data_IF_489321494330
#
_entry.id   IF_489321494330
#
_cell.length_a   1.000
_cell.length_b   1.000
_cell.length_c   1.000
_cell.angle_alpha   90.00
_cell.angle_beta   90.00
_cell.angle_gamma   90.00
#
_symmetry.space_group_name_H-M   'P 1'
#
loop_
_entity.id
_entity.type
_entity.pdbx_description
1 polymer ?
#
# COMPACT_ATOMS: atom_id res chain seq x y z
N UNK A 1 4.34 13.36 4.56
CA UNK A 1 3.94 11.61 4.07
C UNK A 1 3.23 10.58 5.43
N UNK A 2 2.35 10.29 5.12
CA UNK A 2 1.90 9.19 6.77
C UNK A 2 2.99 7.67 6.27
N UNK A 3 3.55 7.74 5.46
CA UNK A 3 3.66 6.01 5.12
C UNK A 3 5.15 6.06 6.17
N UNK A 4 4.62 4.99 6.97
CA UNK A 4 5.35 4.27 8.32
C UNK A 4 5.30 5.41 10.10
N UNK A 5 3.80 5.99 9.66
CA UNK A 5 3.08 6.18 11.26
C UNK A 5 1.88 5.03 11.19
N UNK A 6 2.31 5.13 12.86
CA UNK A 6 1.49 4.00 13.16
C UNK A 6 -0.09 4.72 13.27
N UNK A 7 -1.10 3.32 12.69
CA UNK A 7 -2.38 3.84 12.16
C UNK A 7 -3.12 4.17 13.60
N UNK A 8 -2.61 3.64 14.78
CA UNK A 8 -3.28 4.41 16.43
C UNK A 8 -3.31 5.81 16.31
N UNK A 9 -2.03 6.42 16.53
CA UNK A 9 -1.43 7.72 16.31
C UNK A 9 -2.23 8.54 15.20
N UNK A 10 -2.05 8.11 14.16
CA UNK A 10 -3.14 8.78 12.84
C UNK A 10 -4.91 8.67 13.20
N UNK A 11 -5.16 7.54 13.68
CA UNK A 11 -6.64 7.55 14.26
C UNK A 11 -6.88 8.32 15.41
N UNK A 12 -5.75 8.52 16.78
CA UNK A 12 -6.41 9.12 18.02
C UNK A 12 -5.56 11.07 18.12
N UNK A 13 -4.66 11.21 17.26
CA UNK A 13 -3.84 12.24 17.33
C UNK A 13 -3.77 12.95 16.34
N UNK A 14 -4.23 12.73 15.01
CA UNK A 14 -4.25 13.69 13.39
C UNK A 14 -6.09 13.99 13.40
N UNK A 15 -5.38 15.56 13.32
CA UNK A 15 -6.23 16.62 12.92
C UNK A 15 -7.33 16.09 11.49
N UNK A 16 -8.57 15.46 11.96
CA UNK A 16 -9.73 15.00 10.35
C UNK A 16 -9.89 16.04 9.83
N UNK A 17 -9.86 15.63 8.47
CA UNK A 17 -10.27 17.10 7.27
C UNK A 17 -9.17 18.35 7.52
N UNK A 18 -8.08 18.07 8.19
CA UNK A 18 -6.91 19.19 7.98
C UNK A 18 -5.98 18.23 7.11
N UNK A 19 -6.08 17.32 7.20
CA UNK A 19 -4.89 16.48 6.58
C UNK A 19 -5.70 16.07 4.76
N UNK A 20 -4.66 16.76 3.63
CA UNK A 20 -5.25 16.35 2.47
C UNK A 20 -5.04 15.46 1.68
N UNK A 21 -3.94 14.83 2.17
CA UNK A 21 -2.69 13.87 1.19
C UNK A 21 -1.79 13.21 2.24
N UNK A 22 -2.12 12.13 2.32
CA UNK A 22 -1.42 10.69 2.80
C UNK A 22 -0.23 10.07 1.76
N UNK A 23 0.60 10.06 1.95
CA UNK A 23 1.46 8.68 1.32
C UNK A 23 1.16 7.26 1.61
N UNK A 24 0.19 6.27 1.21
CA UNK A 24 0.22 5.15 2.01
C UNK A 24 0.55 4.30 0.72
N UNK A 25 0.86 4.19 -0.65
CA UNK A 25 1.12 3.41 -1.53
C UNK A 25 2.54 2.62 -0.66
N UNK A 26 3.13 2.90 -0.20
CA UNK A 26 4.40 1.58 0.11
C UNK A 26 3.84 1.06 0.87
N UNK A 27 2.83 1.41 1.87
CA UNK A 27 2.73 0.23 2.70
C UNK A 27 1.88 -1.20 1.78
N UNK A 28 0.98 -0.53 0.68
CA UNK A 28 0.00 -1.53 -0.18
C UNK A 28 1.33 -2.30 -0.70
N UNK A 29 2.50 -1.82 -0.98
CA UNK A 29 3.45 -2.79 -1.78
C UNK A 29 4.26 -3.55 -1.04
N UNK A 30 4.20 -3.34 0.26
CA UNK A 30 5.37 -3.97 1.50
C UNK A 30 4.56 -4.73 2.26
N UNK A 31 3.69 -4.83 1.87
CA UNK A 31 1.93 -6.02 2.65
C UNK A 31 2.53 -6.99 1.51
N UNK A 32 2.14 -6.59 0.11
CA UNK A 32 2.58 -7.78 -1.17
C UNK A 32 3.56 -8.43 -0.47
N UNK A 33 5.43 -7.72 -0.32
CA UNK A 33 6.52 -8.38 -0.32
C UNK A 33 6.84 -9.12 1.28
N UNK A 34 5.32 -8.77 2.08
CA UNK A 34 5.46 -9.63 3.36
C UNK A 34 4.60 -10.86 3.11
N UNK A 35 3.22 -10.93 2.05
CA UNK A 35 2.69 -12.11 1.80
C UNK A 35 3.60 -13.04 0.97
N UNK A 36 4.79 -12.58 0.30
CA UNK A 36 5.54 -13.35 -0.91
C UNK A 36 6.65 -13.80 0.00
N UNK A 37 6.98 -13.31 1.19
CA UNK A 37 8.08 -13.96 1.88
C UNK A 37 7.63 -15.51 2.50
N UNK A 38 6.76 -15.49 2.67
CA UNK A 38 5.79 -16.51 3.44
C UNK A 38 5.72 -17.99 2.54
N UNK A 39 4.52 -17.27 1.27
CA UNK A 39 4.01 -17.93 0.28
C UNK A 39 4.44 -18.13 -1.22
N UNK A 40 5.59 -17.57 -1.56
CA UNK A 40 6.66 -17.17 -2.62
C UNK A 40 7.83 -16.80 -1.91
N UNK A 41 8.52 -17.49 -1.24
CA UNK A 41 9.84 -17.36 -0.55
C UNK A 41 11.24 -17.05 -1.98
N UNK A 42 11.07 -18.13 -2.57
CA UNK A 42 12.12 -17.96 -3.97
C UNK A 42 11.96 -16.99 -4.45
N UNK A 43 11.00 -15.92 -4.70
CA UNK A 43 10.38 -14.73 -5.61
C UNK A 43 10.79 -13.47 -5.32
N UNK A 44 10.31 -13.69 -3.46
CA UNK A 44 10.96 -12.66 -2.78
C UNK A 44 12.25 -12.63 -2.92
N UNK A 45 13.21 -13.71 -2.72
CA UNK A 45 14.30 -13.71 -2.58
C UNK A 45 15.04 -12.95 -3.89
N UNK A 46 14.69 -13.48 -4.86
CA UNK A 46 15.26 -12.63 -6.22
C UNK A 46 14.65 -11.14 -6.39
N UNK A 47 13.31 -10.85 -5.92
CA UNK A 47 13.29 -9.51 -5.81
C UNK A 47 14.01 -8.58 -4.98
N UNK A 48 14.46 -9.36 -3.46
CA UNK A 48 15.08 -8.70 -2.69
C UNK A 48 16.77 -8.82 -3.25
N UNK A 49 17.33 -9.97 -3.78
CA UNK A 49 18.62 -9.46 -4.06
C UNK A 49 18.70 -8.74 -5.29
N UNK A 50 17.89 -8.48 -6.67
CA UNK A 50 18.13 -7.72 -7.28
C UNK A 50 17.56 -5.99 -6.93
N UNK A 51 17.06 -6.20 -5.81
CA UNK A 51 16.58 -4.58 -4.94
C UNK A 51 18.00 -3.95 -4.53
N UNK A 52 19.22 -5.18 -3.79
CA UNK A 52 20.03 -4.64 -3.46
C UNK A 52 21.11 -4.65 -4.30
N UNK A 53 21.04 -5.39 -5.26
CA UNK A 53 22.52 -5.39 -6.58
C UNK A 53 22.13 -3.87 -7.06
N UNK A 54 20.97 -3.49 -7.49
CA UNK A 54 20.78 -2.39 -8.50
C UNK A 54 20.61 -1.03 -7.61
N UNK A 55 20.60 -1.24 -6.24
CA UNK A 55 20.37 0.45 -5.41
C UNK A 55 21.11 0.52 -3.91
N UNK A 56 21.68 -0.97 -3.91
CA UNK A 56 22.63 -1.23 -2.52
C UNK A 56 23.68 0.03 -2.40
N UNK A 57 23.72 0.49 -1.17
CA UNK A 57 24.78 1.85 -0.90
C UNK A 57 25.36 1.28 0.63
N UNK A 58 27.21 1.67 -0.07
CA UNK A 58 28.03 1.35 1.10
C UNK A 58 27.41 2.25 2.60
N UNK A 59 27.22 1.80 3.89
CA UNK A 59 26.75 2.49 4.95
C UNK A 59 25.52 2.15 5.13
N UNK A 60 24.41 1.39 4.14
CA UNK A 60 23.14 1.72 4.48
C UNK A 60 22.44 0.53 4.14
N UNK A 61 21.54 0.37 5.53
CA UNK A 61 20.94 -1.19 5.89
C UNK A 61 20.47 -1.91 4.42
N UNK A 62 20.39 -3.24 4.39
CA UNK A 62 19.16 -3.45 2.86
C UNK A 62 18.04 -3.32 3.36
N UNK A 63 17.91 -3.60 4.58
CA UNK A 63 16.21 -3.31 4.84
C UNK A 63 16.05 -2.00 4.61
N UNK A 64 16.61 -0.73 4.88
CA UNK A 64 16.49 0.67 4.30
C UNK A 64 16.31 0.75 2.87
N UNK A 65 17.41 0.36 2.03
CA UNK A 65 17.12 0.21 0.89
C UNK A 65 15.96 -0.67 0.24
N UNK A 66 16.01 -1.47 0.77
CA UNK A 66 14.59 -2.52 0.23
C UNK A 66 13.24 -1.68 0.33
N UNK A 67 13.18 -1.34 1.49
CA UNK A 67 12.00 -0.24 1.91
C UNK A 67 11.42 1.08 0.73
N UNK A 68 12.78 1.15 0.49
CA UNK A 68 12.63 2.51 -0.02
C UNK A 68 12.60 2.04 -1.89
N UNK A 69 13.80 1.10 -2.32
CA UNK A 69 13.86 0.79 -3.60
C UNK A 69 13.26 -0.20 -4.00
N UNK A 70 12.32 -1.29 -3.48
CA UNK A 70 11.62 -2.46 -3.99
C UNK A 70 10.42 -1.94 -5.17
N UNK A 71 10.07 -0.85 -4.86
CA UNK A 71 8.88 -0.05 -5.78
C UNK A 71 9.51 -0.75 -7.45
N UNK A 72 10.75 -0.34 -7.20
CA UNK A 72 11.41 -0.66 -8.90
C UNK A 72 11.57 -1.94 -9.14
N UNK A 73 11.22 -2.83 -8.40
CA UNK A 73 11.50 -4.13 -8.86
C UNK A 73 9.93 -4.58 -9.31
N UNK A 74 9.06 -3.74 -9.05
CA UNK A 74 7.34 -4.38 -9.66
C UNK A 74 7.71 -3.94 -10.80
N UNK A 75 8.35 -3.31 -11.72
CA UNK A 75 8.19 -3.29 -13.16
C UNK A 75 9.09 -4.72 -14.04
N UNK A 76 10.43 -4.90 -12.91
CA UNK A 76 11.28 -6.18 -13.39
C UNK A 76 10.57 -7.06 -13.54
N UNK A 77 9.68 -7.49 -12.44
CA UNK A 77 9.29 -8.68 -11.71
C UNK A 77 7.65 -8.87 -12.41
N UNK A 78 7.20 -8.18 -13.05
CA UNK A 78 5.77 -7.90 -13.23
C UNK A 78 5.40 -9.32 -13.84
N UNK A 79 5.69 -9.75 -14.74
CA UNK A 79 4.71 -11.11 -15.26
C UNK A 79 4.93 -12.22 -13.98
N UNK A 80 6.26 -12.44 -13.04
CA UNK A 80 5.94 -13.11 -12.04
C UNK A 80 5.26 -13.16 -10.97
N UNK A 81 4.75 -11.51 -10.78
CA UNK A 81 3.48 -11.05 -10.11
C UNK A 81 2.21 -10.91 -10.54
N UNK A 82 1.72 -10.99 -11.64
CA UNK A 82 0.53 -11.13 -12.18
C UNK A 82 0.48 -12.48 -12.32
N UNK A 83 1.21 -13.19 -12.26
CA UNK A 83 1.02 -14.60 -12.57
C UNK A 83 1.28 -15.37 -11.21
N UNK A 84 0.87 -14.80 -9.67
CA UNK A 84 0.90 -15.77 -8.49
C UNK A 84 -0.21 -16.55 -8.49
N UNK A 85 -0.11 -17.85 -7.56
CA UNK A 85 -1.35 -18.60 -7.76
C UNK A 85 -1.99 -18.24 -6.83
N UNK A 86 -3.39 -19.07 -6.47
CA UNK A 86 -4.66 -18.33 -6.16
C UNK A 86 -4.64 -18.28 -4.57
N UNK A 87 -4.47 -18.85 -3.93
CA UNK A 87 -3.19 -18.83 -2.54
C UNK A 87 -2.91 -17.69 -2.18
N UNK A 88 -2.09 -17.13 -2.79
CA UNK A 88 -1.18 -16.45 -2.53
C UNK A 88 -2.05 -15.04 -2.74
N UNK A 89 -2.97 -15.05 -4.16
CA UNK A 89 -3.52 -14.40 -4.28
C UNK A 89 -4.56 -13.61 -3.73
N UNK A 90 -5.29 -15.15 -2.85
CA UNK A 90 -6.19 -15.01 -2.11
C UNK A 90 -5.64 -14.14 -1.00
N UNK A 91 -4.45 -14.59 0.03
CA UNK A 91 -3.81 -14.07 1.56
C UNK A 91 -3.44 -12.97 0.73
N UNK A 92 -3.28 -11.91 -0.38
CA UNK A 92 -2.90 -10.60 -0.67
C UNK A 92 -4.26 -9.90 -0.39
N UNK A 93 -5.33 -10.54 -1.00
CA UNK A 93 -6.92 -9.81 -1.05
C UNK A 93 -7.58 -9.86 0.38
N UNK A 94 -7.03 -11.01 1.20
CA UNK A 94 -7.68 -10.56 2.54
C UNK A 94 -6.96 -10.09 3.37
N UNK A 95 -5.68 -9.78 3.90
CA UNK A 95 -4.84 -8.62 4.31
C UNK A 95 -4.93 -6.98 3.77
N UNK A 96 -5.16 -7.22 2.46
CA UNK A 96 -5.08 -5.54 1.95
C UNK A 96 -6.56 -5.09 2.53
N UNK A 97 -7.79 -6.43 2.28
CA UNK A 97 -9.05 -5.85 2.70
C UNK A 97 -8.92 -5.26 4.59
N UNK A 98 -8.69 -6.24 5.35
CA UNK A 98 -8.33 -5.94 6.63
C UNK A 98 -7.70 -5.05 7.24
N UNK A 99 -6.30 -4.45 6.19
CA UNK A 99 -6.00 -3.20 6.59
C UNK A 99 -6.82 -2.13 6.33
N UNK A 100 -7.74 -2.11 4.66
CA UNK A 100 -8.43 -1.41 4.27
C UNK A 100 -9.34 -1.06 5.23
N UNK A 101 -10.10 -1.73 5.88
CA UNK A 101 -10.86 -1.65 6.99
C UNK A 101 -10.18 -0.34 8.42
N UNK A 102 -9.13 -0.92 8.69
CA UNK A 102 -8.39 -0.16 9.96
C UNK A 102 -7.68 1.09 8.91
N UNK A 103 -7.39 1.33 7.92
CA UNK A 103 -7.17 2.80 7.49
C UNK A 103 -8.47 3.90 7.00
N UNK A 104 -9.34 3.00 6.42
CA UNK A 104 -11.05 3.54 6.95
C UNK A 104 -11.55 4.11 8.26
N UNK A 105 -11.15 3.78 9.42
CA UNK A 105 -11.44 3.95 10.73
C UNK A 105 -9.92 4.92 11.10
N UNK A 106 -9.05 4.88 10.51
CA UNK A 106 -8.02 6.02 11.27
C UNK A 106 -8.28 7.03 10.68
N UNK A 107 -8.43 7.27 9.12
CA UNK A 107 -8.60 8.68 8.35
C UNK A 107 -10.11 9.14 8.68
N UNK A 108 -11.33 8.60 8.89
CA UNK A 108 -12.31 8.75 9.37
C UNK A 108 -12.72 9.07 8.00
N UNK A 109 -12.63 8.14 7.26
CA UNK A 109 -13.37 7.76 5.85
C UNK A 109 -15.17 7.54 5.82
N UNK A 110 -15.33 7.43 7.05
CA UNK A 110 -16.95 6.73 7.27
C UNK A 110 -17.68 7.67 6.76
N UNK A 111 -18.91 7.11 5.78
CA UNK A 111 -19.67 7.64 5.27
C UNK A 111 -19.16 8.92 3.86
N UNK A 112 -18.10 8.71 3.22
CA UNK A 112 -17.13 9.65 2.31
C UNK A 112 -17.96 9.19 1.13
N UNK A 113 -18.35 8.43 0.83
CA UNK A 113 -18.86 8.19 -0.31
C UNK A 113 -19.97 9.04 -0.71
N UNK A 114 -20.95 8.13 0.67
CA UNK A 114 -22.25 9.08 0.82
C UNK A 114 -22.37 10.49 0.57
N UNK A 115 -21.29 11.19 1.18
CA UNK A 115 -21.05 12.64 1.41
C UNK A 115 -20.85 13.39 -0.27
N UNK A 116 -20.48 12.24 -1.04
CA UNK A 116 -19.95 13.01 -2.20
C UNK A 116 -21.23 12.48 -2.74
N UNK A 117 -21.52 11.83 -2.92
CA UNK A 117 -23.05 11.58 -3.53
C UNK A 117 -24.03 12.59 -3.38
N UNK A 118 -24.14 12.90 -2.14
CA UNK A 118 -25.03 13.81 -1.68
C UNK A 118 -24.52 15.34 -2.32
N UNK A 119 -23.36 15.65 -1.91
CA UNK A 119 -22.71 16.71 -2.86
C UNK A 119 -23.57 16.78 -4.12
N UNK A 120 -23.13 15.92 -5.25
CA UNK A 120 -23.17 15.73 -6.56
C UNK A 120 -24.57 15.94 -6.70
N UNK A 121 -25.51 15.35 -6.35
CA UNK A 121 -26.97 15.36 -6.30
C UNK A 121 -27.88 16.60 -5.91
N UNK A 122 -27.28 17.38 -4.80
CA UNK A 122 -27.81 18.32 -4.41
C UNK A 122 -27.15 19.25 -5.67
N UNK A 123 -25.83 19.43 -6.08
CA UNK A 123 -25.89 20.70 -7.03
C UNK A 123 -25.51 20.28 -8.56
N UNK A 124 -26.77 19.17 -8.69
CA UNK A 124 -27.23 18.89 -9.96
C UNK A 124 -25.93 18.82 -10.73
N UNK A 125 -24.02 18.35 -10.41
CA UNK A 125 -23.20 17.83 -10.47
C UNK A 125 -22.92 16.74 -12.12
N UNK A 126 -22.94 17.52 -13.38
CA UNK A 126 -23.29 16.21 -14.28
C UNK A 126 -21.84 15.39 -14.63
N UNK A 127 -21.98 14.40 -14.47
CA UNK A 127 -20.20 13.74 -14.57
C UNK A 127 -20.87 13.66 -16.32
N UNK A 128 -20.26 14.14 -16.97
CA UNK A 128 -19.99 14.06 -18.55
C UNK A 128 -19.02 12.91 -19.33
N UNK A 129 -19.34 11.93 -20.00
CA UNK A 129 -18.54 10.97 -20.45
C UNK A 129 -16.91 11.16 -20.78
#
# INVERSE_FOLDING_TARGET
>A
GITGTPLPLIATKFPKGKIIKGNVGTFWMLLVWDILKVFKPELYEKIYRWTIENYGKEGVPEAEVFAKSSKYAIKQFFYDLENLDEDTRMAIRAKAYAESLIFFKAFGMKQTAKRVYDFIVKNDIKYYE
#
